data_IF_512756916009
#
_entry.id   IF_512756916009
#
_cell.length_a   1.000
_cell.length_b   1.000
_cell.length_c   1.000
_cell.angle_alpha   90.00
_cell.angle_beta   90.00
_cell.angle_gamma   90.00
#
_symmetry.space_group_name_H-M   'P 1'
#
loop_
_entity.id
_entity.type
_entity.pdbx_description
1 polymer ?
#
# COMPACT_ATOMS: atom_id res chain seq x y z
N UNK A 1 -13.89 7.68 -24.42
CA UNK A 1 -12.79 9.13 -25.29
C UNK A 1 -12.40 9.53 -24.12
N UNK A 2 -11.22 9.74 -24.03
CA UNK A 2 -10.17 10.34 -22.71
C UNK A 2 -10.04 11.80 -23.56
N UNK A 3 -10.46 12.58 -23.80
CA UNK A 3 -9.67 14.14 -23.82
C UNK A 3 -8.46 14.09 -23.17
N UNK A 4 -7.33 13.90 -24.53
CA UNK A 4 -6.11 14.16 -23.87
C UNK A 4 -5.61 16.26 -23.80
N UNK A 5 -6.08 16.31 -22.80
CA UNK A 5 -5.23 17.81 -22.26
C UNK A 5 -4.18 18.09 -22.90
N UNK A 6 -3.87 19.35 -23.49
CA UNK A 6 -2.51 18.96 -23.92
C UNK A 6 -1.96 20.19 -23.00
N UNK A 7 -1.02 19.47 -21.84
CA UNK A 7 -0.82 20.55 -20.98
C UNK A 7 0.82 21.18 -21.33
N UNK A 8 0.78 22.04 -21.50
CA UNK A 8 2.23 23.21 -21.44
C UNK A 8 3.18 21.91 -20.66
N UNK A 9 3.55 21.19 -20.20
CA UNK A 9 4.55 20.96 -18.85
C UNK A 9 5.45 19.60 -19.17
N UNK A 10 6.54 19.83 -19.03
CA UNK A 10 7.69 18.81 -19.32
C UNK A 10 6.53 17.20 -19.50
N UNK A 11 6.57 16.58 -19.93
CA UNK A 11 5.63 15.19 -19.76
C UNK A 11 6.49 14.42 -18.92
N UNK A 12 7.79 14.38 -18.64
CA UNK A 12 8.52 13.47 -17.01
C UNK A 12 8.00 14.51 -15.98
N UNK A 13 8.41 15.42 -15.81
CA UNK A 13 7.48 16.53 -14.82
C UNK A 13 6.55 16.63 -14.69
N UNK A 14 5.72 16.18 -15.48
CA UNK A 14 3.81 16.11 -15.19
C UNK A 14 3.67 14.41 -14.49
N UNK A 15 4.18 13.49 -15.50
CA UNK A 15 3.75 12.36 -14.58
C UNK A 15 4.80 12.24 -12.89
N UNK A 16 5.66 12.29 -12.77
CA UNK A 16 6.29 12.64 -11.26
C UNK A 16 5.50 13.36 -10.77
N UNK A 17 4.47 14.52 -11.08
CA UNK A 17 3.44 14.95 -10.41
C UNK A 17 2.37 14.08 -9.82
N UNK A 18 1.74 13.70 -10.78
CA UNK A 18 0.94 12.68 -10.89
C UNK A 18 1.19 11.54 -10.02
N UNK A 19 2.08 10.87 -10.11
CA UNK A 19 2.72 10.28 -9.17
C UNK A 19 3.02 10.28 -7.67
N UNK A 20 3.40 11.61 -7.69
CA UNK A 20 3.70 12.45 -6.53
C UNK A 20 2.02 12.06 -5.63
N UNK A 21 0.88 12.67 -6.54
CA UNK A 21 -0.25 12.88 -6.27
C UNK A 21 -1.02 11.65 -5.45
N UNK A 22 -0.79 10.54 -6.46
CA UNK A 22 -1.59 8.91 -6.30
C UNK A 22 -0.49 8.31 -5.09
N UNK A 23 0.88 8.58 -4.92
CA UNK A 23 1.46 7.96 -3.66
C UNK A 23 1.05 8.83 -2.44
N UNK A 24 1.12 10.16 -2.21
CA UNK A 24 0.30 10.91 -1.27
C UNK A 24 -0.79 9.95 -0.55
N UNK A 25 -2.10 9.72 -1.61
CA UNK A 25 -2.67 9.12 -1.17
C UNK A 25 -2.66 7.78 -0.32
N UNK A 26 -1.95 7.44 -1.03
CA UNK A 26 -1.60 5.84 -0.72
C UNK A 26 -1.07 5.53 0.68
N UNK A 27 0.14 6.50 1.03
CA UNK A 27 0.38 6.76 2.37
C UNK A 27 -0.46 7.02 2.96
N UNK A 28 -1.48 8.63 3.03
CA UNK A 28 -2.28 8.60 4.06
C UNK A 28 -3.17 7.75 4.19
N UNK A 29 -3.29 6.61 3.36
CA UNK A 29 -4.51 5.36 3.37
C UNK A 29 -3.42 4.49 4.11
N UNK A 30 -2.66 4.52 4.24
CA UNK A 30 -1.87 3.68 4.54
C UNK A 30 -1.48 3.72 6.07
N UNK A 31 -1.47 5.22 6.54
CA UNK A 31 -0.66 6.07 8.02
C UNK A 31 -2.46 5.69 8.47
N UNK A 32 -2.96 5.95 8.12
CA UNK A 32 -4.96 6.08 8.76
C UNK A 32 -5.90 4.82 9.47
N UNK A 33 -4.96 3.76 7.85
CA UNK A 33 -5.56 2.60 8.63
C UNK A 33 -4.78 1.85 9.48
N UNK A 34 -3.21 1.79 9.71
CA UNK A 34 -2.63 1.51 10.63
C UNK A 34 -3.07 2.60 12.13
N UNK A 35 -3.09 3.78 12.00
CA UNK A 35 -3.57 4.00 13.34
C UNK A 35 -4.85 3.87 13.75
N UNK A 36 -5.69 3.54 13.13
CA UNK A 36 -7.44 2.91 13.42
C UNK A 36 -6.64 1.04 14.14
N UNK A 37 -5.92 0.47 13.31
CA UNK A 37 -5.68 -0.83 13.83
C UNK A 37 -4.94 -0.71 15.14
N UNK A 38 -3.74 0.16 15.49
CA UNK A 38 -2.99 0.63 16.96
C UNK A 38 -4.16 0.65 17.62
N UNK A 39 -4.46 1.68 17.55
CA UNK A 39 -5.80 2.60 18.68
C UNK A 39 -7.18 1.78 19.30
N UNK A 40 -7.56 1.15 17.94
CA UNK A 40 -8.81 0.42 18.51
C UNK A 40 -9.05 -0.82 19.65
N UNK A 41 -7.40 -1.14 20.00
CA UNK A 41 -7.33 -2.14 21.12
C UNK A 41 -7.58 -3.53 20.56
N UNK A 42 -7.21 -3.43 19.13
CA UNK A 42 -7.81 -5.00 18.36
C UNK A 42 -6.84 -5.71 18.49
N UNK A 43 -5.41 -5.88 18.57
CA UNK A 43 -4.34 -6.70 19.11
C UNK A 43 -4.53 -6.94 20.68
N UNK A 44 -5.29 -6.53 21.63
CA UNK A 44 -5.23 -6.64 23.08
C UNK A 44 -6.23 -7.88 23.14
N UNK A 45 -6.85 -8.04 22.22
CA UNK A 45 -8.46 -9.28 22.07
C UNK A 45 -7.87 -10.21 20.94
N UNK A 46 -6.99 -11.17 20.84
CA UNK A 46 -6.38 -12.18 19.91
C UNK A 46 -6.78 -13.27 21.10
N UNK A 47 -7.41 -14.78 20.28
CA UNK A 47 -7.58 -14.72 18.86
C UNK A 47 -9.06 -14.19 18.10
N UNK A 48 -9.84 -13.62 18.90
CA UNK A 48 -11.02 -12.95 18.38
C UNK A 48 -10.90 -12.31 17.15
N UNK A 49 -10.18 -11.08 17.29
CA UNK A 49 -10.11 -10.02 16.45
C UNK A 49 -8.83 -10.20 15.62
N UNK A 50 -8.43 -11.34 15.10
CA UNK A 50 -6.99 -11.97 14.23
C UNK A 50 -7.39 -11.94 12.87
N UNK A 51 -9.06 -12.32 12.41
CA UNK A 51 -9.16 -12.25 10.67
C UNK A 51 -9.29 -10.35 10.94
N UNK A 52 -9.76 -9.98 11.08
CA UNK A 52 -9.73 -7.93 11.36
C UNK A 52 -8.09 -7.79 11.01
N UNK A 53 -7.76 -8.32 12.36
CA UNK A 53 -6.27 -7.50 12.50
C UNK A 53 -5.19 -8.15 10.97
N UNK A 54 -5.70 -9.05 10.53
CA UNK A 54 -4.99 -9.98 9.27
C UNK A 54 -5.52 -8.73 7.82
N UNK A 55 -7.01 -8.31 7.51
CA UNK A 55 -7.82 -7.66 6.92
C UNK A 55 -7.17 -6.34 6.84
N UNK A 56 -6.91 -5.76 7.71
CA UNK A 56 -6.52 -4.60 8.15
C UNK A 56 -4.40 -4.44 7.85
N UNK A 57 -3.78 -5.24 8.23
CA UNK A 57 -2.42 -5.21 7.82
C UNK A 57 -2.54 -5.42 6.56
N UNK A 58 -2.89 -6.63 5.89
CA UNK A 58 -3.21 -6.52 4.05
C UNK A 58 -3.33 -5.28 3.76
N UNK A 59 -4.31 -4.58 4.32
CA UNK A 59 -4.65 -2.87 3.40
C UNK A 59 -3.72 -1.97 3.69
N UNK A 60 -3.01 -1.78 5.05
CA UNK A 60 -1.92 -1.36 5.06
C UNK A 60 -1.21 -1.60 4.24
N UNK A 61 -0.42 -2.77 3.96
CA UNK A 61 0.89 -3.62 2.54
C UNK A 61 0.60 -3.04 1.60
N UNK A 62 -0.51 -3.20 1.21
CA UNK A 62 -1.07 -3.16 0.04
C UNK A 62 -0.64 -1.30 -0.60
N UNK A 63 -1.22 -0.42 0.39
CA UNK A 63 -1.89 0.74 0.12
C UNK A 63 -0.20 1.32 0.73
N UNK A 64 0.62 0.71 1.41
CA UNK A 64 1.76 1.44 1.75
C UNK A 64 3.01 0.99 0.35
N UNK A 65 2.92 -0.20 -0.18
CA UNK A 65 3.37 -1.16 -1.17
C UNK A 65 3.09 -0.37 -2.86
N UNK A 66 2.10 0.51 -2.74
CA UNK A 66 1.84 0.52 -4.54
C UNK A 66 2.49 1.83 -4.79
N UNK A 67 2.63 2.79 -4.15
CA UNK A 67 4.16 3.86 -4.79
C UNK A 67 5.35 3.21 -5.23
N UNK A 68 5.70 2.01 -4.62
CA UNK A 68 6.94 1.17 -5.29
C UNK A 68 6.77 0.42 -6.25
N UNK A 69 5.52 -0.08 -6.28
CA UNK A 69 5.57 -0.97 -7.56
C UNK A 69 4.58 -0.47 -9.03
N UNK A 70 5.89 -1.19 -10.48
CA UNK A 70 5.51 -0.62 -11.47
C UNK A 70 4.28 -0.40 -11.65
N UNK A 71 3.51 0.79 -11.71
CA UNK A 71 2.55 0.72 -12.85
C UNK A 71 2.02 0.51 -14.24
N UNK A 72 0.92 0.36 -14.89
CA UNK A 72 0.58 0.18 -16.12
C UNK A 72 0.14 1.29 -16.80
N UNK A 73 0.28 2.55 -16.07
CA UNK A 73 -0.33 3.77 -17.19
C UNK A 73 0.80 4.76 -17.47
N UNK A 74 0.32 5.36 -18.68
CA UNK A 74 1.16 6.35 -19.34
C UNK A 74 1.03 7.39 -18.74
N UNK A 75 0.12 8.13 -18.22
CA UNK A 75 -0.06 9.20 -17.53
C UNK A 75 0.61 9.41 -15.94
N UNK A 76 1.45 8.60 -15.69
CA UNK A 76 1.79 8.51 -14.12
C UNK A 76 3.55 8.24 -14.33
N UNK A 77 4.28 8.29 -14.12
CA UNK A 77 5.91 7.35 -13.54
C UNK A 77 5.53 6.03 -12.64
N UNK A 78 6.14 5.41 -13.77
CA UNK A 78 6.03 3.70 -12.85
C UNK A 78 6.08 3.56 -11.77
N UNK A 79 6.75 3.79 -11.11
CA UNK A 79 7.30 4.05 -9.64
C UNK A 79 7.57 5.43 -9.30
N UNK A 80 7.55 5.67 -8.01
CA UNK A 80 8.19 6.47 -7.28
C UNK A 80 9.68 6.58 -6.95
N UNK A 81 10.10 7.62 -7.16
CA UNK A 81 11.73 7.65 -7.16
C UNK A 81 12.10 7.25 -5.62
N UNK A 82 13.39 6.48 -6.20
CA UNK A 82 13.69 6.22 -4.49
C UNK A 82 14.55 6.86 -3.38
N UNK A 83 15.01 8.60 -4.52
CA UNK A 83 15.28 9.47 -3.28
C UNK A 83 14.20 9.78 -2.48
N UNK A 84 12.99 9.45 -2.51
CA UNK A 84 11.93 9.82 -0.95
C UNK A 84 12.29 8.54 0.09
N UNK A 85 13.45 7.81 -0.32
CA UNK A 85 13.42 7.19 1.13
C UNK A 85 15.04 7.41 1.69
N UNK A 86 15.11 8.34 1.03
CA UNK A 86 16.78 8.79 1.78
C UNK A 86 16.54 8.81 2.83
N UNK A 87 15.27 9.73 3.95
CA UNK A 87 15.87 9.84 5.24
C UNK A 87 15.52 8.42 5.87
N UNK A 88 15.26 7.45 5.27
CA UNK A 88 15.22 5.64 5.86
C UNK A 88 16.44 5.31 6.72
N UNK A 89 16.65 5.37 7.85
CA UNK A 89 17.44 4.35 8.52
C UNK A 89 17.53 2.76 7.95
N UNK A 90 18.74 2.48 8.56
CA UNK A 90 18.94 0.35 8.45
C UNK A 90 17.65 0.01 8.29
N UNK A 91 16.86 0.30 9.57
CA UNK A 91 15.92 -0.30 10.43
C UNK A 91 14.63 -0.22 9.66
N UNK A 92 14.26 0.86 9.44
CA UNK A 92 12.93 1.21 8.40
C UNK A 92 13.20 0.81 7.21
N UNK A 93 14.77 0.92 6.48
CA UNK A 93 14.98 0.35 5.28
C UNK A 93 14.40 -1.46 4.94
N UNK A 94 14.90 -2.32 6.00
CA UNK A 94 14.78 -3.57 6.50
C UNK A 94 13.62 -4.01 6.56
N UNK A 95 12.49 -2.74 7.07
CA UNK A 95 11.07 -2.92 7.51
C UNK A 95 9.97 -2.71 6.15
N UNK A 96 10.76 -1.80 5.16
CA UNK A 96 10.42 -1.02 3.75
C UNK A 96 10.67 -2.47 3.04
N UNK A 97 11.76 -3.60 3.02
CA UNK A 97 12.16 -4.16 2.41
C UNK A 97 11.13 -5.58 2.15
N UNK A 98 10.85 -6.11 3.61
CA UNK A 98 9.78 -6.78 4.46
C UNK A 98 9.06 -6.77 3.97
N UNK A 99 7.96 -5.48 3.67
CA UNK A 99 6.54 -5.19 3.66
C UNK A 99 6.86 -5.22 2.05
N UNK A 100 7.21 -5.12 1.23
CA UNK A 100 7.55 -5.11 -0.50
C UNK A 100 7.35 -6.78 -0.58
N UNK A 101 8.43 -7.40 0.04
CA UNK A 101 8.01 -8.68 0.07
C UNK A 101 7.41 -9.99 0.26
N UNK A 102 6.35 -9.04 1.09
CA UNK A 102 5.47 -9.96 2.12
C UNK A 102 3.92 -9.18 0.87
N UNK A 103 4.10 -8.22 0.27
CA UNK A 103 3.38 -8.15 -0.37
C UNK A 103 3.07 -9.18 -1.87
N UNK A 104 4.86 -9.37 -2.23
CA UNK A 104 4.69 -9.50 -3.09
C UNK A 104 4.47 -11.96 -3.03
N UNK A 105 4.79 -12.02 -2.03
CA UNK A 105 4.78 -13.18 -1.68
C UNK A 105 3.79 -13.82 -1.03
N UNK A 106 3.24 -13.47 -0.05
CA UNK A 106 2.17 -13.75 0.76
C UNK A 106 0.60 -13.27 0.03
N UNK A 107 0.76 -12.14 -0.66
CA UNK A 107 -0.19 -11.12 -0.91
C UNK A 107 -0.54 -11.63 -3.09
N UNK A 108 0.24 -11.68 -3.04
CA UNK A 108 0.14 -11.51 -4.88
C UNK A 108 0.35 -12.68 -5.78
N UNK A 109 0.27 -13.86 -4.40
CA UNK A 109 0.39 -15.53 -5.24
C UNK A 109 -0.61 -16.66 -5.05
N UNK A 110 -1.77 -16.62 -5.56
CA UNK A 110 -2.37 -17.76 -6.90
C UNK A 110 -1.40 -18.66 -6.99
N UNK A 111 -0.19 -18.32 -7.18
CA UNK A 111 0.76 -19.42 -7.71
C UNK A 111 1.03 -20.75 -6.94
N UNK A 112 0.57 -21.65 -7.59
CA UNK A 112 0.76 -22.93 -6.82
C UNK A 112 1.97 -23.55 -5.94
N UNK A 113 3.35 -22.23 -6.86
CA UNK A 113 4.76 -22.82 -6.10
C UNK A 113 4.94 -22.02 -4.56
N UNK A 114 4.41 -21.34 -4.10
CA UNK A 114 4.08 -20.77 -2.67
C UNK A 114 3.38 -21.12 -2.03
N UNK A 115 2.24 -21.87 -2.32
CA UNK A 115 1.34 -22.56 -1.66
C UNK A 115 1.81 -24.40 -1.96
N UNK A 116 2.43 -24.90 -1.40
CA UNK A 116 2.72 -26.11 -0.83
C UNK A 116 1.20 -26.49 -0.61
N UNK A 117 0.18 -26.84 -1.26
CA UNK A 117 -0.93 -27.36 -1.15
C UNK A 117 -1.03 -29.10 -0.34
N UNK A 118 -1.05 -29.01 0.51
CA UNK A 118 -0.49 -30.50 0.84
C UNK A 118 -2.55 -31.03 1.15
N UNK A 119 -2.85 -31.71 0.62
CA UNK A 119 -3.80 -31.82 0.49
C UNK A 119 -4.15 -33.24 1.71
N UNK A 120 -5.18 -32.96 2.62
CA UNK A 120 -5.29 -33.92 3.48
C UNK A 120 -6.97 -34.38 3.65
N UNK A 121 -6.66 -35.40 4.23
CA UNK A 121 -8.06 -36.04 4.31
C UNK A 121 -8.64 -35.61 5.66
N UNK A 122 -9.88 -35.10 5.84
CA UNK A 122 -10.52 -34.97 7.06
C UNK A 122 -11.58 -36.49 7.12
N UNK A 123 -11.94 -37.30 8.44
CA UNK A 123 -12.48 -38.43 8.43
C UNK A 123 -13.97 -36.98 9.53
N UNK A 124 -14.71 -37.06 8.85
CA UNK A 124 -15.84 -36.60 9.86
C UNK A 124 -16.92 -37.78 9.76
N UNK A 125 -17.19 -38.61 10.75
CA UNK A 125 -17.96 -39.74 11.30
C UNK A 125 -17.25 -40.57 9.72
N UNK A 126 -18.45 -40.80 9.26
CA UNK A 126 -18.59 -41.81 8.19
C UNK A 126 -18.55 -41.10 6.95
N UNK A 127 -17.41 -40.11 6.62
CA UNK A 127 -17.25 -39.59 5.42
C UNK A 127 -15.89 -38.96 5.93
N UNK A 128 -15.34 -39.06 4.30
CA UNK A 128 -14.01 -38.16 4.35
C UNK A 128 -14.00 -36.98 3.52
N UNK A 129 -13.56 -36.34 3.76
CA UNK A 129 -13.35 -34.70 3.03
C UNK A 129 -12.03 -34.74 2.45
N UNK A 130 -11.98 -33.92 1.21
CA UNK A 130 -10.38 -33.43 1.03
C UNK A 130 -10.17 -32.17 1.52
N UNK A 131 -9.27 -32.14 2.24
CA UNK A 131 -9.07 -30.26 2.14
C UNK A 131 -7.83 -29.99 2.19
N UNK A 132 -7.61 -28.94 1.22
CA UNK A 132 -6.23 -27.78 1.09
C UNK A 132 -6.26 -27.53 2.39
N UNK A 133 -4.94 -28.14 2.99
CA UNK A 133 -3.94 -27.61 3.73
C UNK A 133 -3.34 -26.68 3.26
N UNK A 134 -2.94 -25.29 3.25
CA UNK A 134 -1.30 -24.89 2.89
C UNK A 134 -0.78 -24.26 3.61
N UNK A 135 0.47 -23.60 3.71
CA UNK A 135 1.31 -22.50 4.59
C UNK A 135 -0.06 -21.56 4.23
N UNK A 136 -0.94 -20.87 4.86
CA UNK A 136 -1.01 -19.95 4.95
C UNK A 136 -0.35 -18.56 5.28
N UNK A 137 -0.66 -18.09 3.82
CA UNK A 137 0.63 -16.68 4.22
C UNK A 137 -0.48 -15.58 4.44
N UNK A 138 -1.61 -15.93 5.25
CA UNK A 138 -2.27 -15.11 6.15
C UNK A 138 -2.07 -15.90 7.44
N UNK A 139 -1.06 -16.31 8.07
CA UNK A 139 -1.17 -17.16 9.46
C UNK A 139 -0.58 -16.27 10.45
N UNK A 140 -0.18 -15.33 10.27
CA UNK A 140 0.54 -13.88 11.18
C UNK A 140 0.31 -12.49 10.56
N UNK A 141 -0.77 -11.82 11.40
CA UNK A 141 -0.41 -10.35 11.42
C UNK A 141 0.85 -9.97 11.34
N UNK A 142 1.00 -8.34 10.82
CA UNK A 142 2.02 -8.21 11.50
C UNK A 142 2.29 -7.85 13.07
N UNK A 143 3.49 -7.63 13.97
CA UNK A 143 3.23 -7.76 15.22
C UNK A 143 3.03 -5.53 15.58
N UNK A 144 1.84 -5.77 16.66
CA UNK A 144 1.90 -4.47 16.94
C UNK A 144 3.43 -3.49 16.96
N UNK A 145 4.35 -3.64 17.22
CA UNK A 145 5.53 -2.84 17.11
C UNK A 145 5.72 -2.78 15.74
N UNK A 146 5.87 -3.59 14.78
CA UNK A 146 6.12 -3.38 13.35
C UNK A 146 4.74 -2.55 12.68
N UNK A 147 3.71 -2.60 13.30
CA UNK A 147 2.76 -1.88 12.59
C UNK A 147 2.60 -0.56 13.21
N UNK A 148 3.13 -0.33 13.85
CA UNK A 148 3.58 1.00 14.90
C UNK A 148 4.56 2.12 13.78
N UNK A 149 5.51 1.08 13.26
CA UNK A 149 6.91 1.54 12.40
C UNK A 149 6.31 1.50 11.12
N UNK A 150 5.14 1.09 10.54
CA UNK A 150 4.77 0.93 9.37
C UNK A 150 4.11 2.32 9.51
N UNK A 151 3.25 2.93 10.03
CA UNK A 151 2.34 3.60 10.89
C UNK A 151 3.23 4.92 10.68
N UNK A 152 4.41 5.14 10.97
CA UNK A 152 5.50 6.14 10.93
C UNK A 152 6.03 6.60 9.98
N UNK A 153 6.76 5.39 9.39
CA UNK A 153 7.25 5.20 8.37
C UNK A 153 6.03 6.12 6.64
N UNK A 154 4.52 5.24 7.00
CA UNK A 154 3.80 5.70 6.03
C UNK A 154 3.57 7.32 6.47
N UNK A 155 3.25 8.14 7.06
CA UNK A 155 3.02 9.34 7.63
C UNK A 155 4.68 10.16 7.48
N UNK A 156 5.93 9.72 7.22
CA UNK A 156 7.04 9.86 6.90
C UNK A 156 7.21 10.45 5.35
N UNK A 157 6.65 9.38 4.51
CA UNK A 157 6.76 9.51 3.51
C UNK A 157 5.47 10.08 2.68
N UNK A 158 4.45 10.72 3.69
CA UNK A 158 3.40 11.40 2.77
C UNK A 158 4.06 12.56 2.86
N UNK A 159 4.52 12.57 4.21
CA UNK A 159 4.76 14.27 4.18
C UNK A 159 6.01 14.63 3.45
N UNK A 160 7.21 13.72 2.65
CA UNK A 160 8.04 13.70 1.60
C UNK A 160 6.75 13.54 0.48
N UNK A 161 6.13 13.06 0.25
CA UNK A 161 5.79 13.14 -1.60
C UNK A 161 5.03 14.46 -1.55
N UNK A 162 4.21 15.07 -0.68
CA UNK A 162 3.75 16.42 -0.53
C UNK A 162 4.88 17.57 -0.12
N UNK A 163 5.92 17.36 0.24
CA UNK A 163 7.17 18.41 0.31
C UNK A 163 8.01 18.50 -1.53
N UNK A 164 8.05 17.07 -1.69
CA UNK A 164 8.41 17.06 -3.40
C UNK A 164 6.80 17.70 -4.45
N UNK A 165 5.94 17.18 -4.02
CA UNK A 165 4.97 17.99 -5.00
C UNK A 165 4.87 19.25 -4.54
N UNK A 166 4.87 20.12 -3.67
CA UNK A 166 5.15 21.44 -3.56
C UNK A 166 6.07 22.03 -4.49
N UNK A 167 7.14 21.42 -4.37
CA UNK A 167 8.57 22.21 -5.07
C UNK A 167 7.98 22.01 -7.14
N UNK A 168 6.91 21.44 -7.29
CA UNK A 168 6.26 21.24 -8.81
C UNK A 168 5.37 21.53 -8.98
N UNK A 169 4.27 21.77 -7.71
CA UNK A 169 3.18 22.47 -8.36
C UNK A 169 2.63 23.81 -8.83
N UNK A 170 3.75 24.76 -8.17
CA UNK A 170 3.47 26.42 -9.01
C UNK A 170 3.76 26.38 -10.47
N UNK A 171 4.42 25.39 -11.22
CA UNK A 171 4.73 25.10 -12.42
C UNK A 171 3.64 24.88 -13.26
N UNK A 172 3.03 23.75 -12.93
CA UNK A 172 2.21 23.12 -13.37
C UNK A 172 0.88 23.01 -13.00
N UNK A 173 0.56 24.05 -11.56
CA UNK A 173 -1.18 24.39 -11.11
C UNK A 173 -2.41 25.09 -12.41
N UNK A 174 -1.32 26.55 -12.58
CA UNK A 174 -2.34 27.24 -13.42
C UNK A 174 -2.43 27.01 -15.06
N UNK A 175 -1.95 25.56 -15.29
CA UNK A 175 -2.14 24.67 -16.74
C UNK A 175 -2.80 23.49 -16.79
N UNK A 176 -3.68 23.30 -15.18
CA UNK A 176 -4.56 22.21 -15.18
C UNK A 176 -6.16 22.76 -15.37
N UNK A 177 -6.73 21.34 -15.97
CA UNK A 177 -8.48 22.43 -15.99
C UNK A 177 -9.03 22.36 -14.71
N UNK A 178 -9.34 23.77 -14.21
CA UNK A 178 -9.91 24.32 -13.21
C UNK A 178 -11.26 23.60 -13.33
N UNK A 179 -11.60 22.80 -12.32
CA UNK A 179 -13.12 22.84 -11.84
C UNK A 179 -14.11 23.54 -11.11
N UNK A 180 -14.68 24.24 -11.61
CA UNK A 180 -15.53 25.57 -10.30
C UNK A 180 -16.64 24.71 -10.00
N UNK A 181 -16.38 24.53 -8.41
CA UNK A 181 -17.35 24.32 -8.13
C UNK A 181 -18.16 25.36 -7.74
N UNK A 182 -19.33 25.03 -7.93
CA UNK A 182 -20.46 25.33 -8.34
C UNK A 182 -21.01 25.70 -6.20
N UNK A 183 -20.71 26.48 -5.74
CA UNK A 183 -20.76 26.52 -4.08
C UNK A 183 -22.90 26.54 -4.08
N UNK A 184 -23.21 25.56 -3.44
CA UNK A 184 -24.75 25.59 -2.87
C UNK A 184 -24.66 26.78 -2.58
N UNK A 185 -25.79 27.82 -3.18
CA UNK A 185 -26.27 28.86 -2.68
C UNK A 185 -27.53 28.94 -1.60
#
# INVERSE_FOLDING_TARGET
>A
MTEYIDIDVDEDEFRLFNRLLLSYNDFKQAHEIASVLLESGYYDNVPENRTLILALNLTVIIAYSRPFKTSRGKLVLKTLPKEILSAFDSEQMEVHQQILYDRDTMMAHSDAGANDVVPKVLELGNRKILVPMNASPYATPLLRDVMEKVATMAYELQERTFEMRMEIEPRIIDKLPVERVHGET
#
